data_IF_643160503351
#
_entry.id   IF_643160503351
#
_cell.length_a   1.000
_cell.length_b   1.000
_cell.length_c   1.000
_cell.angle_alpha   90.00
_cell.angle_beta   90.00
_cell.angle_gamma   90.00
#
_symmetry.space_group_name_H-M   'P 1'
#
loop_
_entity.id
_entity.type
_entity.pdbx_description
1 polymer ?
#
# COMPACT_ATOMS: atom_id res chain seq x y z
N UNK A 1 -16.76 2.99 -20.13
CA UNK A 1 -16.10 1.69 -19.65
C UNK A 1 -17.59 1.39 -19.04
N UNK A 2 -18.11 -0.16 -19.25
CA UNK A 2 -18.87 -0.73 -19.00
C UNK A 2 -18.73 -1.50 -17.29
N UNK A 3 -19.32 -1.00 -16.42
CA UNK A 3 -18.81 -1.54 -15.01
C UNK A 3 -18.73 -3.33 -15.03
N UNK A 4 -17.84 -3.40 -14.54
CA UNK A 4 -17.34 -4.47 -14.88
C UNK A 4 -18.18 -5.53 -13.57
N UNK A 5 -18.86 -7.10 -13.91
CA UNK A 5 -19.53 -8.11 -13.34
C UNK A 5 -19.12 -7.76 -11.86
N UNK A 6 -20.23 -7.74 -10.46
CA UNK A 6 -19.56 -7.76 -9.70
C UNK A 6 -18.82 -6.91 -8.77
N UNK A 7 -18.80 -5.38 -9.46
CA UNK A 7 -18.39 -4.90 -8.59
C UNK A 7 -19.35 -3.47 -8.17
N UNK A 8 -19.08 -2.52 -7.40
CA UNK A 8 -19.72 -1.57 -6.95
C UNK A 8 -19.84 -0.57 -7.79
N UNK A 9 -20.84 -0.01 -8.15
CA UNK A 9 -21.64 0.98 -9.09
C UNK A 9 -20.48 2.72 -8.81
N UNK A 10 -20.79 2.43 -7.69
CA UNK A 10 -19.93 3.90 -6.76
C UNK A 10 -19.08 3.47 -5.75
N UNK A 11 -18.14 4.66 -5.95
CA UNK A 11 -17.15 4.63 -4.58
C UNK A 11 -17.34 5.65 -3.81
N UNK A 12 -17.34 5.61 -2.42
CA UNK A 12 -17.52 6.71 -1.41
C UNK A 12 -18.79 7.81 -2.03
N UNK A 13 -19.98 7.16 -2.21
CA UNK A 13 -20.86 7.79 -2.73
C UNK A 13 -20.56 8.76 -4.37
N UNK A 14 -19.87 8.15 -4.77
CA UNK A 14 -19.44 8.96 -6.61
C UNK A 14 -19.46 7.81 -7.06
N UNK A 15 -19.95 7.82 -8.43
CA UNK A 15 -20.13 7.03 -9.56
C UNK A 15 -18.48 6.13 -9.65
N UNK A 16 -18.67 4.62 -9.94
CA UNK A 16 -16.89 4.27 -10.11
C UNK A 16 -16.94 4.24 -11.49
N UNK A 17 -15.60 4.53 -11.52
CA UNK A 17 -14.91 4.82 -13.09
C UNK A 17 -13.62 3.38 -12.62
N UNK A 18 -13.81 2.50 -13.90
CA UNK A 18 -13.16 1.04 -13.65
C UNK A 18 -12.04 1.76 -14.80
N UNK A 19 -12.40 2.32 -16.00
CA UNK A 19 -11.54 3.11 -17.14
C UNK A 19 -10.02 3.59 -16.29
N UNK A 20 -9.06 3.56 -17.54
CA UNK A 20 -8.07 4.43 -17.57
C UNK A 20 -8.58 5.78 -17.89
N UNK A 21 -8.45 7.16 -17.56
CA UNK A 21 -8.39 8.00 -18.21
C UNK A 21 -7.87 8.25 -19.61
N UNK A 22 -9.45 8.85 -20.41
CA UNK A 22 -9.30 8.70 -21.30
C UNK A 22 -8.23 10.00 -21.96
N UNK A 23 -8.31 11.47 -21.48
CA UNK A 23 -7.27 11.91 -21.80
C UNK A 23 -5.72 11.50 -21.30
N UNK A 24 -5.15 10.34 -20.88
CA UNK A 24 -4.26 9.86 -20.46
C UNK A 24 -3.74 9.07 -21.55
N UNK A 25 -5.05 7.76 -21.93
CA UNK A 25 -4.12 6.93 -22.59
C UNK A 25 -4.67 7.00 -24.19
N UNK A 26 -5.45 8.01 -24.52
CA UNK A 26 -4.96 8.24 -25.67
C UNK A 26 -4.51 9.87 -26.29
N UNK A 27 -3.79 10.40 -25.34
CA UNK A 27 -3.01 11.91 -25.26
C UNK A 27 -1.69 11.16 -26.02
N UNK A 28 -1.16 12.10 -27.06
CA UNK A 28 0.07 11.35 -28.34
C UNK A 28 1.34 11.81 -27.29
N UNK A 29 1.37 12.25 -26.43
CA UNK A 29 2.35 12.23 -25.30
C UNK A 29 2.73 11.80 -24.02
N UNK A 30 1.49 11.26 -23.79
CA UNK A 30 1.56 10.17 -22.59
C UNK A 30 1.56 8.72 -22.96
N UNK A 31 0.67 8.48 -23.74
CA UNK A 31 -0.03 6.99 -24.27
C UNK A 31 1.25 5.73 -24.64
N UNK A 32 2.69 6.36 -25.28
CA UNK A 32 3.55 5.56 -25.77
C UNK A 32 4.16 5.27 -24.01
N UNK A 33 4.31 6.10 -23.13
CA UNK A 33 5.24 5.79 -22.25
C UNK A 33 4.09 5.09 -21.19
N UNK A 34 2.77 4.73 -21.00
CA UNK A 34 1.79 4.22 -20.39
C UNK A 34 2.55 2.76 -19.92
N UNK A 35 2.70 2.03 -21.15
CA UNK A 35 3.30 0.42 -20.55
C UNK A 35 4.11 0.84 -20.23
N UNK A 36 5.31 1.19 -20.53
CA UNK A 36 6.80 1.89 -19.85
C UNK A 36 6.43 1.61 -18.36
N UNK A 37 6.07 2.89 -18.39
CA UNK A 37 5.85 3.46 -16.63
C UNK A 37 4.84 2.78 -15.91
N UNK A 38 4.20 1.70 -16.01
CA UNK A 38 3.16 0.20 -16.06
C UNK A 38 4.14 -0.54 -15.37
N UNK A 39 5.39 -1.08 -16.62
CA UNK A 39 6.49 -1.47 -16.09
C UNK A 39 7.37 -1.32 -14.73
N UNK A 40 7.70 -0.10 -14.81
CA UNK A 40 8.93 0.68 -14.32
C UNK A 40 8.75 0.26 -12.78
N UNK A 41 8.02 0.06 -12.15
CA UNK A 41 7.25 -0.25 -10.69
C UNK A 41 7.00 -1.49 -10.54
N UNK A 42 7.36 -2.51 -9.67
CA UNK A 42 6.53 -3.43 -9.11
C UNK A 42 5.10 -3.64 -9.14
N UNK A 43 3.80 -4.41 -9.79
CA UNK A 43 3.53 -4.85 -9.14
C UNK A 43 3.04 -5.66 -7.78
N UNK A 44 2.30 -5.35 -6.85
CA UNK A 44 1.61 -5.60 -5.80
C UNK A 44 0.02 -6.10 -6.10
N UNK A 45 -0.36 -7.40 -6.92
CA UNK A 45 -1.88 -8.26 -6.75
C UNK A 45 -2.20 -8.76 -5.56
N UNK A 46 -3.34 -8.22 -5.10
CA UNK A 46 -4.18 -8.34 -3.78
C UNK A 46 -5.68 -9.12 -4.46
N UNK A 47 -5.54 -10.73 -4.22
CA UNK A 47 -6.88 -11.16 -4.00
C UNK A 47 -7.94 -11.01 -2.81
N UNK A 48 -8.73 -11.04 -3.36
CA UNK A 48 -9.54 -10.66 -1.83
C UNK A 48 -11.37 -10.95 -2.33
N UNK A 49 -11.99 -11.84 -1.57
CA UNK A 49 -13.50 -11.63 -1.29
C UNK A 49 -14.32 -9.77 -1.64
N UNK A 50 -15.04 -10.13 -2.80
CA UNK A 50 -15.37 -8.99 -3.25
C UNK A 50 -16.63 -8.80 -2.12
N UNK A 51 -17.08 -9.49 -1.08
CA UNK A 51 -18.10 -9.12 -0.06
C UNK A 51 -16.87 -8.49 1.20
N UNK A 52 -15.86 -9.41 0.99
CA UNK A 52 -15.07 -8.62 2.22
C UNK A 52 -14.83 -7.29 1.96
N UNK A 53 -14.17 -7.15 0.72
CA UNK A 53 -14.12 -5.76 0.23
C UNK A 53 -15.25 -4.33 0.04
N UNK A 54 -16.33 -4.76 -0.68
CA UNK A 54 -17.21 -4.04 -0.76
C UNK A 54 -18.47 -4.03 -0.18
N UNK A 55 -18.63 -5.65 0.19
CA UNK A 55 -19.90 -5.76 1.27
C UNK A 55 -20.58 -4.54 2.08
N UNK A 56 -21.51 -5.07 2.78
CA UNK A 56 -21.75 -4.13 4.07
C UNK A 56 -21.21 -4.43 5.39
N UNK A 57 -20.32 -5.39 5.58
CA UNK A 57 -19.08 -5.70 6.24
C UNK A 57 -18.00 -5.25 5.52
N UNK A 58 -17.45 -5.18 4.24
CA UNK A 58 -16.52 -4.57 3.48
C UNK A 58 -15.33 -3.47 3.95
N UNK A 59 -14.55 -3.80 4.27
CA UNK A 59 -13.38 -3.06 4.72
C UNK A 59 -13.23 -1.88 3.74
N UNK A 60 -13.56 -1.92 2.76
CA UNK A 60 -13.86 -0.45 1.72
C UNK A 60 -14.86 0.66 2.22
N UNK A 61 -16.24 -0.35 2.49
CA UNK A 61 -17.12 0.50 2.91
C UNK A 61 -17.18 0.56 4.01
N UNK A 62 -16.11 0.23 5.07
CA UNK A 62 -16.44 0.60 6.12
C UNK A 62 -15.13 1.14 6.68
N UNK A 63 -14.38 2.17 6.26
CA UNK A 63 -13.07 2.47 6.09
C UNK A 63 -12.92 2.69 7.73
N UNK A 64 -13.72 3.47 8.73
CA UNK A 64 -13.28 4.06 9.63
C UNK A 64 -13.50 2.74 10.75
N UNK A 65 -14.26 1.68 10.56
CA UNK A 65 -13.79 0.26 11.34
C UNK A 65 -12.50 -0.18 11.72
N UNK A 66 -12.19 -0.24 13.04
CA UNK A 66 -10.61 -0.94 13.48
C UNK A 66 -10.52 -2.24 14.25
N UNK A 67 -9.20 -2.83 14.23
CA UNK A 67 -9.74 -3.46 14.96
C UNK A 67 -9.16 -4.92 14.28
N UNK A 68 -9.21 -6.27 14.79
CA UNK A 68 -8.61 -7.52 14.30
C UNK A 68 -10.05 -8.10 13.40
N UNK A 69 -11.38 -7.37 14.08
CA UNK A 69 -12.73 -7.87 13.45
C UNK A 69 -13.21 -7.64 12.16
N UNK A 70 -12.01 -6.06 11.50
CA UNK A 70 -11.74 -5.25 10.47
C UNK A 70 -10.99 -6.06 9.63
N UNK A 71 -10.30 -7.19 10.01
CA UNK A 71 -8.78 -7.52 9.01
C UNK A 71 -9.95 -8.66 7.57
N UNK A 72 -9.36 -8.89 6.43
CA UNK A 72 -9.78 -10.01 6.07
C UNK A 72 -8.78 -10.41 4.65
N UNK A 73 -8.77 -12.09 5.15
CA UNK A 73 -7.75 -12.46 4.45
C UNK A 73 -7.99 -12.63 3.47
N UNK A 74 -6.66 -12.78 2.64
CA UNK A 74 -6.43 -12.16 1.41
C UNK A 74 -5.08 -12.80 0.73
N UNK A 75 -4.96 -13.07 -0.78
CA UNK A 75 -3.46 -13.77 -1.55
C UNK A 75 -2.91 -12.09 -2.00
N UNK A 76 -1.65 -12.42 -1.57
CA UNK A 76 -0.93 -10.65 -2.17
C UNK A 76 0.12 -11.61 -2.86
N UNK A 77 0.78 -11.18 -4.11
CA UNK A 77 1.53 -11.14 -5.16
C UNK A 77 2.53 -9.96 -5.42
N UNK A 78 3.71 -10.22 -5.41
CA UNK A 78 4.71 -8.87 -5.47
C UNK A 78 5.13 -9.85 -6.91
N UNK A 79 4.78 -9.16 -8.20
CA UNK A 79 4.89 -9.35 -9.55
C UNK A 79 5.90 -7.97 -9.99
N UNK A 80 7.23 -8.40 -9.85
CA UNK A 80 8.86 -7.78 -10.48
C UNK A 80 8.78 -8.22 -12.02
N UNK A 81 8.78 -7.28 -12.78
CA UNK A 81 8.99 -7.25 -14.32
C UNK A 81 10.68 -7.22 -14.66
N UNK A 82 11.62 -7.18 -13.63
CA UNK A 82 12.90 -7.44 -14.08
C UNK A 82 13.05 -9.02 -13.40
N UNK A 83 13.70 -9.43 -14.52
CA UNK A 83 14.06 -10.81 -14.30
C UNK A 83 14.51 -11.56 -13.52
N UNK A 84 15.51 -10.29 -12.72
CA UNK A 84 16.61 -10.57 -11.60
C UNK A 84 16.14 -10.18 -10.04
N UNK A 85 14.74 -10.44 -10.00
CA UNK A 85 14.36 -10.40 -9.02
C UNK A 85 13.19 -11.46 -9.36
N UNK A 86 12.94 -12.16 -8.92
CA UNK A 86 11.65 -12.89 -7.70
C UNK A 86 10.90 -12.17 -7.18
N UNK A 87 9.78 -12.22 -7.71
CA UNK A 87 8.21 -11.82 -6.29
C UNK A 87 8.27 -13.04 -5.67
N UNK A 88 6.76 -12.37 -4.64
CA UNK A 88 6.61 -13.25 -3.69
C UNK A 88 5.17 -13.68 -4.53
N UNK A 89 4.81 -14.71 -3.03
CA UNK A 89 2.96 -14.88 -3.47
C UNK A 89 2.93 -15.44 -2.09
N UNK A 90 1.84 -14.55 -1.47
CA UNK A 90 1.18 -14.96 0.09
C UNK A 90 0.02 -15.19 0.84
N UNK A 91 -0.65 -15.43 1.73
CA UNK A 91 -1.59 -15.20 2.41
C UNK A 91 -1.56 -14.59 3.51
N UNK A 92 -2.06 -13.19 3.36
CA UNK A 92 -2.53 -12.44 4.78
C UNK A 92 -3.59 -11.68 5.22
N UNK A 93 -3.72 -11.09 5.86
CA UNK A 93 -4.19 -10.23 6.49
C UNK A 93 -4.66 -8.65 5.84
N UNK A 94 -5.69 -8.26 5.31
CA UNK A 94 -5.84 -7.05 4.49
C UNK A 94 -6.53 -5.52 5.63
N UNK A 95 -6.04 -4.80 6.15
CA UNK A 95 -6.89 -3.88 6.59
C UNK A 95 -6.77 -2.04 6.27
N UNK A 96 -7.69 -1.41 5.93
CA UNK A 96 -7.90 -0.38 5.66
C UNK A 96 -7.05 0.62 7.56
N UNK A 97 -6.26 1.18 6.90
CA UNK A 97 -5.23 2.20 7.74
C UNK A 97 -5.06 3.48 8.26
N UNK A 98 -4.94 4.30 8.85
CA UNK A 98 -4.55 5.44 8.75
C UNK A 98 -5.79 6.39 9.97
N UNK A 99 -5.30 7.39 9.91
CA UNK A 99 -5.98 8.37 10.53
C UNK A 99 -7.56 9.45 9.91
N UNK A 100 -7.28 10.40 9.30
CA UNK A 100 -8.01 11.27 8.60
C UNK A 100 -8.11 10.28 7.09
N UNK A 101 -6.94 9.67 6.62
CA UNK A 101 -6.99 9.00 5.33
C UNK A 101 -8.37 7.89 5.43
N UNK A 102 -8.84 7.36 6.40
CA UNK A 102 -9.96 6.57 6.57
C UNK A 102 -11.42 7.64 6.22
N UNK A 103 -11.16 8.95 6.17
CA UNK A 103 -12.68 9.14 5.66
C UNK A 103 -13.53 8.33 5.00
N UNK A 104 -14.54 8.14 4.95
CA UNK A 104 -15.42 7.45 3.71
C UNK A 104 -15.19 8.39 2.43
N UNK A 105 -15.30 9.65 2.76
CA UNK A 105 -15.25 10.46 1.36
C UNK A 105 -14.13 10.43 0.73
N UNK A 106 -13.17 9.83 1.06
CA UNK A 106 -11.65 9.12 0.60
C UNK A 106 -11.76 8.27 -0.11
N UNK A 107 -11.84 8.05 -1.47
CA UNK A 107 -11.73 6.98 -2.29
C UNK A 107 -10.52 6.27 -2.33
N UNK A 108 -9.41 6.73 -1.94
CA UNK A 108 -7.93 6.19 -1.75
C UNK A 108 -7.52 6.33 -0.81
N UNK A 109 -7.87 4.86 0.01
CA UNK A 109 -7.24 4.67 1.50
C UNK A 109 -6.11 3.78 1.53
N UNK A 110 -5.57 4.08 2.91
CA UNK A 110 -3.92 3.52 2.97
C UNK A 110 -4.30 2.54 3.94
N UNK A 111 -3.56 1.12 3.67
CA UNK A 111 -4.13 -0.37 3.79
C UNK A 111 -2.81 -0.69 4.70
N UNK A 112 -2.75 -1.84 4.89
CA UNK A 112 -2.20 -2.62 5.95
C UNK A 112 -1.75 -4.02 5.49
N UNK A 113 -0.84 -4.75 4.83
CA UNK A 113 -0.59 -6.28 4.93
C UNK A 113 -0.41 -6.82 6.35
N UNK A 114 -1.26 -7.54 6.69
CA UNK A 114 -0.38 -8.47 8.19
C UNK A 114 -0.11 -9.82 7.88
N UNK A 115 1.30 -10.45 8.47
CA UNK A 115 1.80 -11.63 7.66
C UNK A 115 1.10 -12.53 9.66
N UNK A 116 0.11 -13.41 9.15
CA UNK A 116 -0.26 -13.99 10.61
C UNK A 116 -0.32 -15.43 10.19
N UNK A 117 -0.12 -16.74 11.43
CA UNK A 117 -0.10 -17.74 11.40
C UNK A 117 -1.65 -18.27 10.66
N UNK A 118 -2.35 -17.57 11.25
CA UNK A 118 -3.96 -17.74 11.00
C UNK A 118 -4.22 -17.95 9.41
N UNK A 119 -3.43 -16.36 8.70
CA UNK A 119 -3.10 -16.89 7.17
C UNK A 119 -2.51 -18.01 6.42
N UNK A 120 -1.72 -18.74 7.25
CA UNK A 120 -0.48 -19.17 6.45
C UNK A 120 1.01 -19.05 7.11
N UNK A 121 1.95 -18.51 6.24
CA UNK A 121 3.55 -18.56 6.97
C UNK A 121 3.61 -17.95 7.78
N UNK A 122 2.52 -16.93 8.52
CA UNK A 122 2.99 -16.18 9.88
C UNK A 122 4.02 -14.89 9.55
N UNK A 123 5.09 -14.84 9.11
CA UNK A 123 5.62 -13.55 8.41
C UNK A 123 6.15 -13.66 6.84
N UNK A 124 6.34 -12.60 6.28
CA UNK A 124 7.21 -12.52 4.97
C UNK A 124 8.04 -12.59 5.11
N UNK A 125 9.30 -12.99 4.02
CA UNK A 125 10.68 -13.29 4.46
C UNK A 125 10.70 -13.58 3.35
N UNK A 126 11.81 -12.01 2.70
CA UNK A 126 11.54 -11.56 1.36
C UNK A 126 12.60 -10.14 1.40
N UNK A 127 13.38 -10.00 0.89
CA UNK A 127 13.96 -8.82 0.55
C UNK A 127 12.96 -7.76 -0.35
N UNK A 128 12.25 -6.86 0.63
CA UNK A 128 10.83 -6.38 -0.13
C UNK A 128 11.43 -5.14 -0.71
N UNK A 129 12.58 -4.35 0.16
CA UNK A 129 13.27 -2.71 -0.50
C UNK A 129 14.56 -3.09 -1.63
N UNK A 130 14.51 -4.32 -1.87
CA UNK A 130 15.62 -4.62 -3.23
C UNK A 130 15.73 -3.22 -3.99
N UNK A 131 16.46 -2.87 -4.23
CA UNK A 131 16.89 -1.85 -5.23
C UNK A 131 16.25 -0.61 -5.01
N UNK A 132 15.70 -0.08 -3.92
CA UNK A 132 15.59 0.82 -3.00
C UNK A 132 16.48 1.63 -2.36
N UNK A 133 16.71 2.90 -2.11
CA UNK A 133 17.48 3.46 -1.42
C UNK A 133 17.87 2.80 0.14
N UNK A 134 19.02 2.32 0.18
CA UNK A 134 19.01 2.37 1.85
C UNK A 134 18.77 0.77 1.97
N UNK A 135 18.62 -0.30 1.06
CA UNK A 135 17.86 -1.49 0.58
C UNK A 135 19.08 -2.09 1.83
N UNK A 136 20.45 -2.01 2.01
CA UNK A 136 21.58 -2.95 2.30
C UNK A 136 21.59 -2.97 4.03
N UNK A 137 20.44 -2.24 4.34
CA UNK A 137 20.58 -1.78 5.89
C UNK A 137 18.72 -1.87 6.17
N UNK A 138 18.06 -3.07 5.17
CA UNK A 138 16.86 -3.14 5.35
C UNK A 138 16.84 -4.93 5.92
N UNK A 139 15.73 -4.89 6.58
CA UNK A 139 14.98 -6.27 7.37
C UNK A 139 14.71 -6.87 5.79
N UNK A 140 14.68 -8.47 5.85
CA UNK A 140 14.14 -9.58 5.23
C UNK A 140 12.87 -10.25 5.40
N UNK A 141 12.57 -10.15 7.19
CA UNK A 141 11.45 -10.33 7.48
C UNK A 141 10.49 -9.96 8.23
N UNK A 142 9.17 -9.70 7.54
CA UNK A 142 8.30 -8.72 7.74
C UNK A 142 6.88 -9.71 8.45
N UNK A 143 6.09 -9.04 9.96
CA UNK A 143 5.16 -9.16 10.40
C UNK A 143 3.98 -8.41 9.74
N UNK A 144 4.29 -7.60 9.35
CA UNK A 144 3.78 -5.96 8.73
C UNK A 144 4.39 -5.66 7.66
N UNK A 145 3.52 -4.64 6.75
CA UNK A 145 3.93 -3.62 6.16
C UNK A 145 2.75 -2.72 5.60
N UNK A 146 2.75 -1.55 5.68
CA UNK A 146 2.12 -0.49 5.19
C UNK A 146 2.42 -0.13 3.47
N UNK A 147 0.75 -0.28 3.14
CA UNK A 147 1.23 0.35 1.47
C UNK A 147 -0.03 1.90 2.49
N UNK A 148 0.70 2.89 1.97
CA UNK A 148 0.29 4.08 1.98
C UNK A 148 -0.27 4.65 0.67
N UNK A 149 -1.21 5.16 0.78
CA UNK A 149 -2.05 5.98 -0.68
C UNK A 149 -1.52 7.07 -0.98
N UNK A 150 -0.46 8.12 -0.02
CA UNK A 150 -0.20 9.22 -0.24
C UNK A 150 -1.15 10.77 0.06
N UNK A 151 -2.04 10.15 0.84
CA UNK A 151 -3.37 10.61 1.66
C UNK A 151 -3.06 12.60 1.46
N UNK A 152 -1.85 12.67 2.49
CA UNK A 152 -1.33 14.19 2.57
C UNK A 152 -0.54 14.65 1.72
N UNK A 153 -0.32 14.00 0.80
CA UNK A 153 1.09 14.11 -0.30
C UNK A 153 0.53 13.87 -1.72
N UNK A 154 -0.77 13.50 -2.15
CA UNK A 154 -1.39 13.08 -2.99
C UNK A 154 -2.22 13.76 -3.77
N UNK A 155 -2.61 14.07 -4.99
CA UNK A 155 -3.40 15.10 -5.81
C UNK A 155 -5.22 15.18 -5.73
N UNK A 156 -5.08 13.43 -4.89
CA UNK A 156 -6.67 13.37 -4.14
C UNK A 156 -7.17 13.96 -3.34
N UNK A 157 -6.02 14.62 -2.98
CA UNK A 157 -6.45 15.36 -1.41
C UNK A 157 -7.78 16.48 -1.21
N UNK A 158 -8.88 15.95 -0.55
CA UNK A 158 -9.95 17.12 -0.70
C UNK A 158 -9.86 18.30 -0.28
N UNK A 159 -8.45 18.65 0.30
CA UNK A 159 -8.24 20.08 0.77
C UNK A 159 -7.63 20.61 -1.01
N UNK A 160 -7.94 22.07 -0.95
CA UNK A 160 -7.27 22.45 -2.57
C UNK A 160 -5.31 22.54 -1.96
N UNK A 161 -5.02 23.34 -0.91
CA UNK A 161 -4.16 23.76 -1.07
C UNK A 161 -3.21 22.43 -1.03
N UNK A 162 -3.40 21.25 -0.18
CA UNK A 162 -3.05 20.45 -0.25
C UNK A 162 -2.72 19.45 -1.36
N UNK A 163 -3.29 19.58 -2.57
CA UNK A 163 -3.67 18.71 -3.73
C UNK A 163 -2.46 19.56 -4.73
N UNK A 164 -2.68 20.71 -4.51
CA UNK A 164 -1.70 21.54 -5.68
C UNK A 164 -0.33 21.28 -4.91
N UNK A 165 0.18 21.36 -4.11
CA UNK A 165 1.17 20.94 -3.67
C UNK A 165 1.94 19.69 -2.98
N UNK A 166 1.20 18.33 -3.45
CA UNK A 166 1.23 17.27 -3.30
C UNK A 166 2.57 17.22 -4.05
N UNK A 167 3.39 16.19 -3.16
CA UNK A 167 4.59 15.56 -3.65
C UNK A 167 4.69 14.24 -2.44
N UNK A 168 4.33 13.36 -3.78
CA UNK A 168 4.27 11.87 -3.41
C UNK A 168 5.67 11.08 -2.65
N UNK A 169 6.78 11.72 -2.97
CA UNK A 169 7.66 11.13 -2.50
C UNK A 169 8.64 11.99 -0.90
N UNK A 170 7.51 12.85 -0.50
CA UNK A 170 8.20 13.43 1.05
C UNK A 170 8.66 13.17 1.61
N UNK A 171 7.59 12.04 2.09
CA UNK A 171 7.74 11.15 3.22
C UNK A 171 8.62 10.08 3.03
N UNK A 172 9.23 9.80 2.13
CA UNK A 172 10.47 8.56 1.62
C UNK A 172 11.41 9.40 1.97
N UNK A 173 11.32 10.69 1.48
CA UNK A 173 12.52 11.10 1.20
C UNK A 173 13.06 11.78 2.88
N UNK A 174 12.68 12.05 3.38
CA UNK A 174 12.69 12.52 4.97
C UNK A 174 13.22 11.16 5.45
N UNK A 175 13.01 10.12 5.85
CA UNK A 175 13.18 8.39 6.39
C UNK A 175 14.63 8.39 5.49
N UNK A 176 14.75 8.27 3.86
CA UNK A 176 16.15 8.50 3.65
C UNK A 176 17.05 9.59 4.09
N UNK A 177 16.45 10.54 4.56
CA UNK A 177 17.86 11.44 4.91
C UNK A 177 18.03 10.82 6.10
N UNK A 178 16.64 10.23 6.92
CA UNK A 178 17.21 10.18 8.94
C UNK A 178 17.78 8.75 8.25
N UNK A 179 17.90 7.64 7.62
CA UNK A 179 18.78 6.74 7.53
C UNK A 179 20.08 7.07 7.46
N UNK A 180 20.22 8.16 6.12
CA UNK A 180 21.79 8.75 5.50
C UNK A 180 22.48 9.18 6.68
N UNK A 181 21.92 9.76 7.61
CA UNK A 181 22.09 10.06 9.09
C UNK A 181 22.41 8.77 10.34
N UNK A 182 22.72 7.70 9.90
CA UNK A 182 22.52 6.69 10.63
C UNK A 182 21.59 6.54 11.72
N UNK A 183 20.14 6.87 11.30
CA UNK A 183 19.43 7.04 12.47
C UNK A 183 18.19 5.67 11.68
N UNK A 184 18.04 4.84 12.97
CA UNK A 184 16.61 4.07 12.19
C UNK A 184 15.52 4.94 11.84
N UNK A 185 15.16 4.43 10.40
CA UNK A 185 13.96 5.43 9.67
C UNK A 185 13.68 3.92 8.81
N UNK A 186 12.00 3.94 8.15
CA UNK A 186 11.11 3.63 7.59
C UNK A 186 12.01 3.26 5.94
N UNK A 187 12.40 2.21 5.74
CA UNK A 187 12.43 1.92 4.39
C UNK A 187 10.92 1.96 3.36
N UNK A 188 11.19 1.97 1.83
CA UNK A 188 9.97 1.83 1.69
C UNK A 188 10.28 1.78 -0.19
N UNK A 189 9.44 1.02 -0.96
CA UNK A 189 9.18 0.76 -2.03
C UNK A 189 7.88 0.77 -2.65
N UNK A 190 7.78 2.11 -4.15
CA UNK A 190 6.96 2.23 -4.83
C UNK A 190 6.49 0.65 -5.83
N UNK A 191 5.18 1.00 -5.79
CA UNK A 191 4.31 -0.20 -6.40
C UNK A 191 3.10 0.61 -7.22
N UNK A 192 2.58 -0.35 -8.29
CA UNK A 192 1.25 -0.57 -8.41
C UNK A 192 0.34 -1.36 -7.88
N UNK A 193 -0.83 -0.88 -7.29
CA UNK A 193 -1.28 -1.75 -6.66
C UNK A 193 -2.59 -1.89 -7.11
N UNK A 194 -2.72 -3.35 -7.71
CA UNK A 194 -4.19 -4.19 -7.95
C UNK A 194 -5.06 -4.41 -7.28
N UNK A 195 -6.20 -4.67 -6.84
CA UNK A 195 -7.22 -5.22 -5.70
C UNK A 195 -8.22 -6.15 -7.35
N UNK A 196 -8.40 -7.00 -6.87
CA UNK A 196 -8.77 -8.32 -7.92
C UNK A 196 -8.96 -7.69 -9.68
N UNK A 197 -7.63 -7.62 -9.42
CA UNK A 197 -7.17 -7.25 -11.22
C UNK A 197 -7.43 -5.94 -11.39
N UNK A 198 -8.33 -4.79 -10.36
CA UNK A 198 -8.62 -3.78 -10.83
C UNK A 198 -7.03 -2.59 -10.15
N UNK A 199 -6.99 -2.03 -11.43
CA UNK A 199 -5.67 -0.70 -11.15
C UNK A 199 -6.37 -0.01 -9.77
N UNK A 200 -5.61 -0.02 -8.78
CA UNK A 200 -6.10 0.87 -7.75
C UNK A 200 -4.96 2.28 -7.41
N UNK A 201 -3.94 2.14 -8.20
CA UNK A 201 -2.84 3.54 -8.23
C UNK A 201 -1.47 2.97 -7.96
N UNK A 202 -1.09 3.88 -7.63
CA UNK A 202 0.72 4.37 -7.08
C UNK A 202 0.25 4.00 -5.89
N UNK A 203 1.21 3.09 -5.20
CA UNK A 203 1.22 3.00 -3.43
C UNK A 203 2.36 3.19 -2.98
N UNK A 204 3.29 3.48 -1.47
CA UNK A 204 3.82 3.12 -1.08
C UNK A 204 4.03 2.45 0.00
N UNK A 205 4.78 1.19 -0.39
CA UNK A 205 4.82 0.19 0.34
C UNK A 205 5.85 0.00 1.77
N UNK A 206 5.73 0.19 2.70
CA UNK A 206 6.88 0.54 3.50
C UNK A 206 6.77 -0.33 5.19
N UNK A 207 7.84 0.19 6.04
CA UNK A 207 7.90 -0.53 6.99
C UNK A 207 6.61 0.61 8.25
N UNK A 208 6.68 0.09 9.34
CA UNK A 208 6.45 1.43 9.88
C UNK A 208 7.06 0.97 11.35
N UNK A 209 7.80 2.23 11.97
CA UNK A 209 8.47 1.89 13.33
C UNK A 209 7.29 1.91 14.43
N UNK A 210 7.29 0.50 14.76
CA UNK A 210 6.56 -0.08 16.03
C UNK A 210 7.51 -0.78 17.01
N UNK A 211 6.44 -1.67 17.63
CA UNK A 211 7.65 -2.56 18.51
C UNK A 211 8.25 -3.70 18.14
N UNK A 212 7.66 -4.44 16.53
CA UNK A 212 8.49 -5.20 16.10
C UNK A 212 9.04 -4.94 15.31
N UNK A 213 9.02 -3.52 14.38
CA UNK A 213 10.23 -3.27 13.64
C UNK A 213 11.27 -3.18 14.61
N UNK A 214 10.87 -2.35 15.96
CA UNK A 214 12.16 -2.22 17.02
C UNK A 214 13.29 -4.04 17.40
N UNK A 215 12.26 -4.99 17.41
CA UNK A 215 12.81 -5.99 17.56
C UNK A 215 13.71 -6.65 16.34
N UNK A 216 13.16 -6.39 15.08
CA UNK A 216 13.31 -6.91 14.12
C UNK A 216 15.28 -5.90 13.79
N UNK A 217 15.42 -4.54 13.83
CA UNK A 217 16.48 -3.88 14.13
C UNK A 217 17.21 -4.33 15.09
N UNK A 218 17.10 -3.78 16.23
CA UNK A 218 17.92 -3.66 17.38
C UNK A 218 17.67 -5.08 18.45
N UNK A 219 17.00 -5.95 18.19
CA UNK A 219 16.51 -7.24 18.79
C UNK A 219 15.90 -7.14 20.24
N UNK A 220 16.14 -7.58 21.29
CA UNK A 220 15.23 -7.83 22.39
C UNK A 220 13.66 -8.04 22.16
N UNK A 221 12.81 -8.34 22.83
CA UNK A 221 11.45 -8.61 22.78
C UNK A 221 10.51 -7.54 22.68
N UNK A 222 9.63 -7.89 21.69
CA UNK A 222 8.65 -6.72 21.73
C UNK A 222 8.26 -5.93 22.64
N UNK A 223 7.77 -6.13 24.03
CA UNK A 223 7.69 -6.10 25.28
C UNK A 223 8.71 -4.89 25.78
N UNK A 224 9.96 -5.02 25.23
CA UNK A 224 11.41 -3.61 25.70
C UNK A 224 10.87 -2.69 24.89
N UNK A 225 9.75 -2.41 23.81
CA UNK A 225 9.61 -1.30 23.12
C UNK A 225 8.55 -0.61 22.76
N UNK A 226 8.46 0.42 22.95
CA UNK A 226 6.84 1.33 23.24
C UNK A 226 6.74 2.27 22.14
N UNK A 227 6.04 2.07 21.00
CA UNK A 227 5.39 2.98 20.16
C UNK A 227 4.75 3.87 20.46
N UNK A 228 5.75 5.06 20.48
CA UNK A 228 4.40 6.45 21.11
C UNK A 228 3.83 7.32 19.69
N UNK A 229 2.72 6.95 20.02
CA UNK A 229 2.03 7.93 18.05
C UNK A 229 1.52 9.37 18.77
N UNK A 230 1.77 10.57 17.98
CA UNK A 230 1.46 11.86 18.35
C UNK A 230 0.15 11.79 17.57
#
# INVERSE_FOLDING_TARGET
PDTPQNLPGTWAGRPADYGMDPEVVNDPDYAPDLIPALKALPTLSVAIDPQDFYGGQGIYQNPQSQGDNWERAISAELIVHDSSEKGFQINAGLRVQGGSSRNPDTPKHSMSLRFRKEYGAGKLNYDVFKNAPFSESAVDEFDFLQLRSGYNFGWVHRHYFQSRHAQYNRDQFANDLYLAMGNPGSHGRWVHLYINGIYWGIYHMHERPDADYMTAYFGKSESGYDAINS
#
